data_IF_309238736995
#
_entry.id   IF_309238736995
#
_cell.length_a   1.000
_cell.length_b   1.000
_cell.length_c   1.000
_cell.angle_alpha   90.00
_cell.angle_beta   90.00
_cell.angle_gamma   90.00
#
_symmetry.space_group_name_H-M   'P 1'
#
loop_
_entity.id
_entity.type
_entity.pdbx_description
1 polymer ?
#
# COMPACT_ATOMS: atom_id res chain seq x y z
N UNK A 1 -14.13 -38.17 10.59
CA UNK A 1 -13.41 -37.15 9.40
C UNK A 1 -12.16 -38.10 8.80
N UNK A 2 -12.17 -38.63 7.50
CA UNK A 2 -10.90 -39.02 7.33
C UNK A 2 -10.22 -37.97 6.94
N UNK A 3 -8.82 -38.32 6.93
CA UNK A 3 -7.87 -37.34 6.19
C UNK A 3 -7.81 -37.10 4.50
N UNK A 4 -6.98 -36.68 3.95
CA UNK A 4 -6.75 -36.19 2.60
C UNK A 4 -6.11 -38.11 1.89
N UNK A 5 -5.01 -38.16 2.66
CA UNK A 5 -4.52 -39.54 2.24
C UNK A 5 -5.09 -40.58 2.87
N UNK A 6 -6.17 -40.74 3.14
CA UNK A 6 -7.06 -41.70 4.04
C UNK A 6 -7.93 -42.05 2.80
N UNK A 7 -8.58 -40.56 2.51
CA UNK A 7 -9.60 -40.46 0.61
C UNK A 7 -8.73 -41.61 -0.06
N UNK A 8 -7.60 -40.67 -0.15
CA UNK A 8 -7.16 -41.13 -1.94
C UNK A 8 -6.71 -42.19 -2.04
N UNK A 9 -5.74 -43.28 -0.58
CA UNK A 9 -5.70 -44.69 -0.34
C UNK A 9 -7.22 -45.23 -0.75
N UNK A 10 -8.41 -44.98 -0.19
CA UNK A 10 -9.49 -45.89 -0.43
C UNK A 10 -9.58 -45.76 -2.08
N UNK A 11 -9.77 -44.55 -2.74
CA UNK A 11 -10.10 -44.83 -3.88
C UNK A 11 -8.79 -45.61 -4.69
N UNK A 12 -7.64 -45.54 -3.98
CA UNK A 12 -6.86 -46.40 -4.99
C UNK A 12 -6.98 -47.50 -4.93
N UNK A 13 -7.00 -48.14 -3.63
CA UNK A 13 -7.47 -49.76 -3.09
C UNK A 13 -8.67 -50.40 -3.76
N UNK A 14 -9.52 -49.60 -4.05
CA UNK A 14 -11.25 -49.54 -4.73
C UNK A 14 -10.78 -49.84 -6.15
N UNK A 15 -10.13 -48.36 -6.56
CA UNK A 15 -10.60 -48.41 -8.05
C UNK A 15 -9.38 -49.07 -8.95
N UNK A 16 -8.16 -48.89 -8.54
CA UNK A 16 -6.89 -49.63 -9.32
C UNK A 16 -7.04 -50.87 -8.40
N UNK A 17 -6.89 -51.34 -7.24
CA UNK A 17 -6.70 -53.13 -7.02
C UNK A 17 -7.95 -53.81 -6.90
N UNK A 18 -9.29 -53.20 -6.98
CA UNK A 18 -10.42 -54.14 -7.05
C UNK A 18 -10.91 -54.75 -5.54
N UNK A 19 -10.01 -53.95 -4.27
CA UNK A 19 -10.17 -54.52 -3.26
C UNK A 19 -11.72 -54.21 -2.56
N UNK A 20 -12.76 -54.85 -2.06
CA UNK A 20 -13.73 -54.98 -1.33
C UNK A 20 -13.80 -53.83 -0.53
N UNK A 21 -15.30 -53.18 -0.69
CA UNK A 21 -15.03 -52.00 0.67
C UNK A 21 -15.33 -52.78 2.45
N UNK A 22 -15.44 -53.58 2.48
CA UNK A 22 -15.70 -54.57 3.34
C UNK A 22 -14.00 -54.54 4.19
N UNK A 23 -13.21 -55.17 3.20
CA UNK A 23 -11.54 -55.14 3.50
C UNK A 23 -11.16 -53.89 3.73
N UNK A 24 -11.33 -53.16 2.82
CA UNK A 24 -10.66 -51.35 2.77
C UNK A 24 -11.07 -50.97 3.83
N UNK A 25 -12.67 -51.20 4.70
CA UNK A 25 -12.87 -50.60 6.05
C UNK A 25 -11.90 -51.38 7.13
N UNK A 26 -11.62 -52.81 6.76
CA UNK A 26 -11.18 -53.70 7.86
C UNK A 26 -9.52 -53.26 8.12
N UNK A 27 -9.18 -53.02 6.94
CA UNK A 27 -7.59 -52.65 6.63
C UNK A 27 -7.18 -51.38 7.08
N UNK A 28 -8.22 -50.48 6.86
CA UNK A 28 -7.57 -48.66 7.55
C UNK A 28 -8.70 -48.44 8.46
N UNK A 29 -9.19 -49.04 9.38
CA UNK A 29 -9.83 -48.93 10.54
C UNK A 29 -11.19 -47.81 10.57
N UNK A 30 -11.57 -47.84 9.54
CA UNK A 30 -12.87 -46.53 9.27
C UNK A 30 -14.16 -47.83 9.35
N UNK A 31 -15.43 -47.04 9.47
CA UNK A 31 -16.59 -47.53 9.33
C UNK A 31 -16.41 -47.67 7.55
N UNK A 32 -17.75 -48.60 7.05
CA UNK A 32 -17.86 -49.30 5.84
C UNK A 32 -18.65 -48.09 5.12
N UNK A 33 -19.52 -47.15 5.44
CA UNK A 33 -20.11 -46.18 5.41
C UNK A 33 -19.06 -44.97 4.99
N UNK A 34 -18.04 -44.73 5.67
CA UNK A 34 -17.13 -43.85 5.46
C UNK A 34 -16.04 -44.06 4.07
N UNK A 35 -15.76 -45.27 3.73
CA UNK A 35 -15.95 -46.31 2.80
C UNK A 35 -16.47 -45.68 1.27
N UNK A 36 -17.73 -45.67 1.83
CA UNK A 36 -18.49 -45.64 0.89
C UNK A 36 -18.74 -44.20 0.23
N UNK A 37 -18.44 -43.50 1.07
CA UNK A 37 -18.76 -42.06 0.99
C UNK A 37 -17.55 -41.34 0.32
N UNK A 38 -16.17 -41.98 0.82
CA UNK A 38 -15.20 -41.06 0.05
C UNK A 38 -14.83 -41.94 -1.56
N UNK A 39 -15.90 -42.85 -1.70
CA UNK A 39 -15.70 -43.34 -2.81
C UNK A 39 -16.52 -42.84 -3.80
N UNK A 40 -17.68 -42.50 -3.48
CA UNK A 40 -18.96 -41.19 -3.90
C UNK A 40 -18.19 -39.60 -4.53
N UNK A 41 -17.22 -39.08 -3.21
CA UNK A 41 -17.11 -37.96 -3.22
C UNK A 41 -15.68 -37.95 -4.61
N UNK A 42 -16.00 -37.17 -5.49
CA UNK A 42 -14.77 -36.86 -6.33
C UNK A 42 -13.90 -35.43 -5.71
N UNK A 43 -14.03 -34.89 -4.93
CA UNK A 43 -13.18 -34.18 -4.38
C UNK A 43 -12.63 -34.46 -2.45
N UNK A 44 -11.76 -34.41 -2.12
CA UNK A 44 -10.75 -34.54 -0.91
C UNK A 44 -12.15 -34.11 0.24
N UNK A 45 -11.87 -34.76 1.15
CA UNK A 45 -12.70 -34.27 2.19
C UNK A 45 -12.11 -33.06 2.61
N UNK A 46 -12.85 -31.74 2.68
CA UNK A 46 -12.18 -30.45 3.43
C UNK A 46 -13.25 -30.20 4.64
N UNK A 47 -12.12 -30.08 5.92
CA UNK A 47 -13.15 -29.66 7.29
C UNK A 47 -13.73 -28.44 7.18
N UNK A 48 -14.70 -28.92 7.27
CA UNK A 48 -15.52 -27.53 6.83
C UNK A 48 -16.48 -27.50 8.11
N UNK A 49 -15.68 -26.45 9.47
CA UNK A 49 -16.47 -25.88 10.89
C UNK A 49 -17.56 -24.89 10.39
N UNK A 50 -19.21 -25.64 11.05
CA UNK A 50 -19.72 -24.35 10.95
C UNK A 50 -19.31 -23.31 11.40
N UNK A 51 -19.47 -22.13 11.45
CA UNK A 51 -19.62 -21.00 11.90
C UNK A 51 -19.97 -20.48 13.19
N UNK A 52 -19.49 -20.61 14.46
CA UNK A 52 -19.80 -20.68 15.52
C UNK A 52 -20.12 -18.99 16.00
N UNK A 53 -21.31 -18.32 16.07
CA UNK A 53 -21.57 -16.87 16.28
C UNK A 53 -20.65 -16.57 16.96
N UNK A 54 -19.89 -15.50 16.48
CA UNK A 54 -19.22 -14.36 17.62
C UNK A 54 -20.46 -13.96 18.57
N UNK A 55 -20.01 -13.54 20.11
CA UNK A 55 -20.25 -12.98 21.35
C UNK A 55 -20.61 -11.46 20.44
N UNK A 56 -20.14 -10.97 19.19
CA UNK A 56 -19.94 -9.28 19.23
C UNK A 56 -21.39 -9.39 18.12
N UNK A 57 -22.16 -10.75 17.75
CA UNK A 57 -23.23 -10.65 16.21
C UNK A 57 -24.41 -9.81 17.26
N UNK A 58 -24.54 -10.07 18.28
CA UNK A 58 -25.99 -8.95 19.24
C UNK A 58 -25.40 -7.81 18.69
N UNK A 59 -24.25 -7.15 18.88
CA UNK A 59 -24.49 -5.78 19.21
C UNK A 59 -24.17 -5.27 17.59
N UNK A 60 -24.08 -6.19 16.32
CA UNK A 60 -23.62 -5.86 15.40
C UNK A 60 -24.66 -4.52 14.44
N UNK A 61 -26.19 -4.25 15.10
CA UNK A 61 -26.64 -3.90 14.97
C UNK A 61 -26.55 -2.36 15.70
N UNK A 62 -26.36 -2.16 16.60
CA UNK A 62 -25.55 -1.18 16.95
C UNK A 62 -24.64 -0.61 16.40
N UNK A 63 -23.55 -1.29 16.56
CA UNK A 63 -22.23 -0.82 15.80
C UNK A 63 -22.87 -0.56 14.24
N UNK A 64 -23.34 -1.22 13.77
CA UNK A 64 -23.53 -0.27 12.13
C UNK A 64 -24.57 0.74 12.16
N UNK A 65 -25.49 1.02 13.30
CA UNK A 65 -26.16 2.46 13.67
C UNK A 65 -24.48 3.52 13.86
N UNK A 66 -24.06 3.03 14.63
CA UNK A 66 -23.24 4.36 14.98
C UNK A 66 -22.41 4.42 13.63
N UNK A 67 -21.67 3.21 13.09
CA UNK A 67 -20.87 3.89 11.91
C UNK A 67 -21.55 4.04 10.41
N UNK A 68 -23.32 4.21 10.30
CA UNK A 68 -23.92 4.93 9.79
C UNK A 68 -23.78 6.42 9.78
N UNK A 69 -23.79 7.02 10.92
CA UNK A 69 -23.60 8.32 11.66
C UNK A 69 -22.30 8.60 11.97
N UNK A 70 -21.22 7.52 11.98
CA UNK A 70 -19.97 8.18 12.44
C UNK A 70 -19.27 7.03 11.82
N UNK A 71 -18.69 7.76 10.43
CA UNK A 71 -18.21 6.02 9.78
C UNK A 71 -16.70 5.90 10.42
N UNK A 72 -15.86 7.10 10.88
CA UNK A 72 -14.71 6.77 11.50
C UNK A 72 -14.79 6.63 12.91
N UNK A 73 -15.86 6.40 13.74
CA UNK A 73 -15.39 6.53 15.29
C UNK A 73 -14.65 5.44 15.34
N UNK A 74 -13.88 5.74 16.61
CA UNK A 74 -12.69 4.74 16.86
C UNK A 74 -13.19 3.43 17.64
N UNK A 75 -13.15 2.18 17.58
CA UNK A 75 -13.84 1.26 17.92
C UNK A 75 -14.02 1.07 19.46
N UNK A 76 -13.02 1.82 20.14
CA UNK A 76 -12.67 2.35 21.30
C UNK A 76 -14.12 3.12 22.00
N UNK A 77 -13.95 4.02 20.59
CA UNK A 77 -15.39 4.76 21.61
C UNK A 77 -16.98 3.93 21.18
N UNK A 78 -17.03 3.63 20.07
CA UNK A 78 -18.16 1.90 19.81
C UNK A 78 -18.43 1.24 21.07
N UNK A 79 -17.20 0.59 21.28
CA UNK A 79 -16.93 -0.13 23.09
C UNK A 79 -18.02 0.71 24.08
N UNK A 80 -17.36 2.21 24.44
CA UNK A 80 -18.23 2.72 25.25
C UNK A 80 -20.04 2.81 25.04
N UNK A 81 -19.87 3.32 23.68
CA UNK A 81 -21.49 3.41 23.64
C UNK A 81 -22.11 2.27 23.32
N UNK A 82 -22.08 1.39 22.63
CA UNK A 82 -22.58 0.15 22.73
C UNK A 82 -22.60 -0.41 24.22
N UNK A 83 -21.63 0.18 25.22
CA UNK A 83 -21.40 -0.98 26.72
C UNK A 83 -21.12 -1.75 26.95
N UNK A 84 -19.93 -2.35 25.78
CA UNK A 84 -18.96 -3.61 25.00
C UNK A 84 -18.01 -3.81 26.54
N UNK A 85 -18.50 -4.58 27.27
CA UNK A 85 -17.66 -5.52 28.30
C UNK A 85 -16.30 -6.70 28.33
N UNK A 86 -16.44 -7.06 27.07
CA UNK A 86 -15.68 -8.06 26.36
C UNK A 86 -14.26 -7.78 25.56
N UNK A 87 -13.38 -8.94 25.47
CA UNK A 87 -12.12 -8.16 24.95
C UNK A 87 -12.42 -7.28 23.45
N UNK A 88 -11.57 -5.98 23.59
CA UNK A 88 -11.90 -5.05 22.61
C UNK A 88 -11.15 -5.46 21.26
N UNK A 89 -10.35 -6.30 21.33
CA UNK A 89 -9.73 -7.36 20.24
C UNK A 89 -10.89 -7.72 19.51
N UNK A 90 -11.75 -8.35 19.81
CA UNK A 90 -12.93 -8.76 19.12
C UNK A 90 -14.11 -8.06 18.17
N UNK A 91 -13.86 -6.82 19.23
CA UNK A 91 -14.86 -5.88 18.55
C UNK A 91 -13.93 -5.07 17.54
N UNK A 92 -12.82 -4.55 17.76
CA UNK A 92 -11.96 -4.04 16.75
C UNK A 92 -12.01 -5.09 15.41
N UNK A 93 -11.91 -5.73 15.65
CA UNK A 93 -11.69 -6.98 14.29
C UNK A 93 -12.97 -7.18 13.38
N UNK A 94 -14.54 -6.86 14.09
CA UNK A 94 -15.71 -6.75 13.85
C UNK A 94 -15.99 -5.27 13.48
N UNK A 95 -15.32 -4.42 13.60
CA UNK A 95 -15.29 -3.42 13.38
C UNK A 95 -14.96 -2.96 12.14
N UNK A 96 -13.18 -3.51 12.33
CA UNK A 96 -12.67 -3.49 10.62
C UNK A 96 -13.00 -3.87 9.79
N UNK A 97 -14.06 -5.21 10.10
CA UNK A 97 -14.85 -5.96 8.63
C UNK A 97 -16.18 -5.07 7.96
N UNK A 98 -16.25 -4.47 8.95
CA UNK A 98 -18.07 -3.81 8.60
C UNK A 98 -17.91 -2.49 8.37
N UNK A 99 -16.87 -1.67 8.81
CA UNK A 99 -16.65 -0.20 8.82
C UNK A 99 -16.36 0.19 7.40
N UNK A 100 -15.74 -0.84 6.23
CA UNK A 100 -15.80 -0.23 4.84
C UNK A 100 -16.94 -0.02 4.21
N UNK A 101 -18.06 -0.81 4.90
CA UNK A 101 -19.61 -0.75 4.15
C UNK A 101 -20.58 1.08 4.16
N UNK A 102 -19.45 1.41 5.34
CA UNK A 102 -19.84 3.13 5.59
C UNK A 102 -19.25 3.86 5.19
N UNK A 103 -17.62 3.59 5.20
CA UNK A 103 -16.83 5.06 4.69
C UNK A 103 -17.13 4.91 2.85
N UNK A 104 -17.44 6.32 3.13
CA UNK A 104 -17.92 6.78 1.73
C UNK A 104 -16.53 6.28 0.95
N UNK A 105 -16.83 6.15 -0.61
CA UNK A 105 -15.15 6.25 -1.45
C UNK A 105 -14.15 7.70 -0.70
N UNK A 106 -13.23 7.27 -0.18
CA UNK A 106 -12.71 8.29 0.09
C UNK A 106 -12.32 9.13 -1.18
N UNK A 107 -12.40 10.64 -0.84
CA UNK A 107 -12.43 11.69 -2.01
C UNK A 107 -10.91 11.27 -3.01
N UNK A 108 -9.68 11.12 -2.11
CA UNK A 108 -8.14 10.98 -2.99
C UNK A 108 -8.47 9.37 -3.83
N UNK A 109 -9.78 8.67 -3.55
CA UNK A 109 -9.72 7.38 -4.48
C UNK A 109 -10.43 7.81 -5.56
N UNK A 110 -11.53 8.69 -5.58
CA UNK A 110 -12.03 8.90 -6.38
C UNK A 110 -11.26 9.85 -7.85
N UNK A 111 -9.96 10.22 -7.87
CA UNK A 111 -9.19 10.60 -8.71
C UNK A 111 -8.63 9.78 -9.13
N UNK A 112 -8.63 9.26 -10.52
CA UNK A 112 -8.59 8.26 -11.77
C UNK A 112 -7.60 9.39 -12.18
N UNK A 113 -6.18 8.62 -12.35
CA UNK A 113 -5.30 8.95 -12.83
C UNK A 113 -4.75 8.28 -14.79
N UNK A 114 -4.45 8.81 -15.74
CA UNK A 114 -4.14 8.21 -16.57
C UNK A 114 -2.73 8.15 -16.77
N UNK A 115 -2.53 7.06 -17.14
CA UNK A 115 -0.70 6.15 -17.78
C UNK A 115 -0.05 7.55 -17.88
N UNK A 116 0.82 8.17 -17.54
CA UNK A 116 1.85 9.27 -18.19
C UNK A 116 1.52 10.57 -17.82
N UNK A 117 0.07 10.30 -17.09
CA UNK A 117 -0.66 11.70 -16.90
C UNK A 117 0.12 12.73 -16.07
N UNK A 118 0.46 12.69 -14.59
CA UNK A 118 0.84 13.43 -13.97
C UNK A 118 2.23 12.70 -12.71
N UNK A 119 3.00 13.30 -12.98
CA UNK A 119 4.08 13.29 -11.59
C UNK A 119 4.13 14.32 -10.34
N UNK A 120 3.58 13.97 -9.09
CA UNK A 120 4.15 15.01 -7.70
C UNK A 120 4.92 14.84 -7.36
N UNK A 121 5.38 15.83 -6.94
CA UNK A 121 7.00 16.18 -6.96
C UNK A 121 7.20 17.10 -5.71
N UNK A 122 7.73 16.87 -4.47
CA UNK A 122 7.55 17.28 -2.59
C UNK A 122 9.21 17.09 -2.12
N UNK A 123 9.39 18.20 -1.44
CA UNK A 123 10.40 17.78 -0.92
C UNK A 123 10.09 17.38 1.09
N UNK A 124 10.41 16.40 0.91
CA UNK A 124 10.86 15.99 2.61
C UNK A 124 12.18 15.71 3.12
N UNK A 125 12.13 16.16 4.36
CA UNK A 125 13.11 16.96 5.38
C UNK A 125 12.92 15.76 6.42
N UNK A 126 14.00 14.63 5.96
CA UNK A 126 13.42 13.33 7.28
C UNK A 126 14.85 14.70 8.50
N UNK A 127 13.93 14.12 9.79
CA UNK A 127 14.46 14.32 10.64
C UNK A 127 15.48 13.66 11.32
N UNK A 128 17.23 14.10 10.58
CA UNK A 128 17.98 13.14 10.68
C UNK A 128 19.34 14.17 10.09
N UNK A 129 20.42 13.99 11.04
CA UNK A 129 21.67 15.23 10.62
C UNK A 129 22.74 14.19 9.56
N UNK A 130 22.91 14.14 8.66
CA UNK A 130 23.96 13.59 7.45
C UNK A 130 25.58 13.95 7.33
N UNK A 131 26.19 13.39 7.64
CA UNK A 131 27.77 14.09 7.72
C UNK A 131 28.05 14.77 5.91
N UNK A 132 28.26 15.54 5.39
CA UNK A 132 28.35 16.50 4.54
C UNK A 132 30.15 16.93 4.45
N UNK A 133 31.11 16.08 4.90
CA UNK A 133 32.51 16.26 4.66
C UNK A 133 32.81 17.26 6.06
N UNK A 134 34.17 17.25 6.59
CA UNK A 134 35.19 17.98 7.37
C UNK A 134 34.07 17.80 8.79
N UNK A 135 33.85 17.16 9.36
CA UNK A 135 33.33 16.82 10.69
C UNK A 135 31.99 17.61 10.74
N UNK A 136 31.37 18.10 9.71
CA UNK A 136 30.17 18.85 9.13
C UNK A 136 28.88 17.73 9.07
N UNK A 137 27.95 18.11 9.53
CA UNK A 137 26.28 17.46 9.44
C UNK A 137 25.16 18.86 9.13
N UNK A 138 24.70 18.44 8.09
CA UNK A 138 23.53 19.13 7.99
C UNK A 138 22.09 18.27 7.57
N UNK A 139 20.93 18.55 7.76
CA UNK A 139 19.23 18.40 7.40
C UNK A 139 19.64 18.68 6.20
N UNK A 140 19.31 17.91 5.05
CA UNK A 140 18.87 18.04 3.80
C UNK A 140 17.57 17.31 3.43
N UNK A 141 17.14 18.01 2.35
CA UNK A 141 15.82 18.19 1.91
C UNK A 141 16.43 16.64 0.66
N UNK A 142 15.46 16.15 0.90
CA UNK A 142 14.77 14.79 -0.34
C UNK A 142 13.85 15.07 -1.00
N UNK A 143 14.37 15.42 -2.53
CA UNK A 143 13.56 15.74 -3.59
C UNK A 143 12.68 14.47 -4.10
N UNK A 144 11.23 14.16 -3.70
CA UNK A 144 10.42 12.69 -4.36
C UNK A 144 9.70 13.11 -5.20
N UNK A 145 9.90 12.03 -6.26
CA UNK A 145 8.68 11.88 -7.18
C UNK A 145 7.84 10.76 -7.04
N UNK A 146 6.76 10.99 -7.55
CA UNK A 146 6.00 9.67 -7.07
C UNK A 146 5.02 10.16 -8.82
N UNK A 147 4.69 9.21 -9.34
CA UNK A 147 4.02 9.08 -10.50
C UNK A 147 2.89 8.73 -9.99
N UNK A 148 1.42 9.46 -10.33
CA UNK A 148 0.11 9.15 -10.02
C UNK A 148 -0.59 8.30 -10.47
N UNK A 149 -0.23 7.39 -11.97
CA UNK A 149 -1.35 6.22 -11.70
C UNK A 149 -0.35 5.04 -11.32
N UNK A 150 0.72 4.62 -11.26
CA UNK A 150 1.47 3.59 -11.45
C UNK A 150 1.55 3.61 -9.47
N UNK A 151 1.65 4.83 -9.16
CA UNK A 151 2.29 5.40 -7.49
C UNK A 151 4.20 4.98 -7.31
N UNK A 152 4.50 4.75 -8.33
CA UNK A 152 6.12 4.57 -8.71
C UNK A 152 6.82 6.01 -8.53
N UNK A 153 7.42 5.54 -7.22
CA UNK A 153 8.23 6.33 -6.50
C UNK A 153 10.17 6.34 -6.87
N UNK A 154 10.29 7.49 -6.87
CA UNK A 154 11.95 7.99 -6.61
C UNK A 154 12.33 9.06 -6.19
N UNK A 155 13.85 9.43 -5.72
CA UNK A 155 13.92 10.08 -4.70
C UNK A 155 15.49 10.49 -4.46
N UNK A 156 15.77 11.65 -4.51
CA UNK A 156 17.21 11.95 -4.40
C UNK A 156 17.25 12.98 -3.25
N UNK A 157 18.57 13.12 -2.33
CA UNK A 157 18.95 14.23 -1.57
C UNK A 157 19.02 15.22 -2.06
N UNK A 158 19.33 16.41 -2.11
CA UNK A 158 19.78 17.57 -2.56
C UNK A 158 20.12 17.90 -1.84
N UNK A 159 21.35 19.45 -2.09
CA UNK A 159 22.09 20.08 -1.20
C UNK A 159 21.58 21.15 -0.58
N UNK A 160 20.57 21.65 -0.95
CA UNK A 160 19.49 22.98 -1.05
C UNK A 160 17.80 22.78 -1.27
N UNK A 161 17.03 23.47 -0.79
CA UNK A 161 15.88 23.88 -1.60
C UNK A 161 15.79 24.96 -2.54
N UNK A 162 16.70 25.25 -2.98
CA UNK A 162 17.13 26.52 -4.08
C UNK A 162 16.32 25.90 -5.00
N UNK A 163 16.26 27.16 -6.29
CA UNK A 163 15.26 26.28 -7.36
C UNK A 163 16.35 25.57 -8.13
N UNK A 164 17.86 25.72 -8.55
CA UNK A 164 18.71 25.31 -9.18
C UNK A 164 18.85 23.81 -8.58
N UNK A 165 19.23 23.81 -7.04
CA UNK A 165 19.11 22.27 -7.05
C UNK A 165 17.72 22.00 -6.80
N UNK A 166 17.03 21.87 -6.68
CA UNK A 166 15.42 21.24 -6.62
C UNK A 166 15.73 20.76 -8.36
N UNK A 167 15.84 21.74 -9.40
CA UNK A 167 15.75 21.52 -11.20
C UNK A 167 16.88 20.49 -10.96
N UNK A 168 17.79 20.54 -10.52
CA UNK A 168 18.71 20.09 -10.89
C UNK A 168 18.67 17.91 -10.38
N UNK A 169 17.72 17.99 -9.28
CA UNK A 169 17.34 16.99 -8.87
C UNK A 169 15.92 16.24 -9.39
N UNK A 170 15.19 17.21 -10.18
CA UNK A 170 14.45 17.13 -10.78
C UNK A 170 14.90 16.37 -12.50
N UNK A 171 15.71 17.12 -12.53
CA UNK A 171 16.33 16.21 -14.05
C UNK A 171 16.95 14.95 -13.98
N UNK A 172 17.69 15.30 -12.74
CA UNK A 172 18.47 13.50 -12.32
C UNK A 172 17.37 12.61 -12.53
N UNK A 173 16.16 12.64 -11.88
CA UNK A 173 14.75 11.46 -11.68
C UNK A 173 14.60 10.94 -12.89
N UNK A 174 14.20 12.10 -13.63
CA UNK A 174 13.44 12.23 -14.83
C UNK A 174 14.23 11.46 -15.34
N UNK A 175 15.54 11.74 -16.21
CA UNK A 175 17.05 10.89 -16.60
C UNK A 175 16.97 9.88 -16.27
N UNK A 176 17.19 9.22 -15.17
CA UNK A 176 16.85 7.98 -14.71
C UNK A 176 15.32 7.22 -14.81
N UNK A 177 14.35 8.07 -14.58
CA UNK A 177 13.20 7.02 -15.29
C UNK A 177 12.74 7.43 -16.78
N UNK A 178 13.91 8.01 -17.77
CA UNK A 178 14.00 8.00 -18.89
C UNK A 178 12.87 8.43 -19.84
N UNK A 179 11.78 9.61 -18.73
CA UNK A 179 10.20 10.21 -19.40
C UNK A 179 9.84 10.96 -18.16
N UNK A 180 8.97 11.58 -19.52
CA UNK A 180 8.64 13.03 -18.77
C UNK A 180 6.77 13.37 -18.63
N UNK A 181 5.89 13.31 -17.49
CA UNK A 181 4.48 12.56 -17.83
C UNK A 181 4.08 14.39 -18.19
N UNK A 182 3.17 14.55 -18.54
CA UNK A 182 2.12 15.40 -18.94
C UNK A 182 2.33 16.48 -18.49
N UNK A 183 1.79 16.58 -17.04
CA UNK A 183 2.14 17.33 -16.26
C UNK A 183 3.02 17.52 -14.54
N UNK A 184 3.84 18.12 -14.13
CA UNK A 184 4.60 17.95 -13.01
C UNK A 184 3.44 18.79 -11.99
N UNK A 185 3.20 18.18 -10.98
CA UNK A 185 2.07 19.01 -10.21
C UNK A 185 3.61 18.86 -8.73
N UNK A 186 3.68 20.57 -8.16
CA UNK A 186 3.93 20.69 -7.05
C UNK A 186 3.33 21.64 -5.90
N UNK A 187 3.40 21.45 -4.84
CA UNK A 187 3.20 22.29 -3.63
C UNK A 187 3.36 23.74 -4.10
N UNK A 188 2.93 24.60 -3.12
CA UNK A 188 3.83 26.01 -3.14
C UNK A 188 5.10 26.61 -2.81
N UNK A 189 5.87 25.45 -3.31
CA UNK A 189 7.33 25.58 -2.91
C UNK A 189 8.03 27.14 -3.32
N UNK A 190 8.76 27.53 -2.47
CA UNK A 190 9.04 29.08 -2.75
C UNK A 190 9.89 29.62 -3.77
N UNK A 191 10.72 27.99 -4.27
CA UNK A 191 11.69 28.13 -5.31
C UNK A 191 11.27 28.08 -6.51
N UNK A 192 9.71 27.09 -6.55
CA UNK A 192 8.78 26.50 -7.80
C UNK A 192 8.07 27.82 -8.08
N UNK A 193 6.95 28.10 -7.39
CA UNK A 193 6.28 28.84 -7.50
C UNK A 193 5.20 29.16 -6.27
N UNK A 194 5.81 30.57 -5.42
CA UNK A 194 5.19 31.27 -4.22
C UNK A 194 3.99 31.27 -3.96
N UNK A 195 3.70 32.12 -5.72
CA UNK A 195 2.08 32.64 -5.73
C UNK A 195 1.05 32.45 -6.22
N UNK A 196 1.47 30.81 -6.69
CA UNK A 196 0.70 30.08 -7.38
C UNK A 196 0.98 30.07 -8.98
N UNK A 197 2.07 30.81 -8.79
CA UNK A 197 3.07 31.53 -10.80
C UNK A 197 4.36 30.86 -10.69
N UNK A 198 4.59 29.81 -11.64
CA UNK A 198 6.14 29.50 -11.79
C UNK A 198 6.75 30.68 -11.74
N UNK A 199 8.25 30.42 -11.22
CA UNK A 199 9.42 31.09 -11.18
C UNK A 199 9.84 31.05 -12.76
N UNK A 200 10.39 32.44 -12.98
CA UNK A 200 11.25 32.10 -14.55
C UNK A 200 12.08 31.08 -14.32
N UNK A 201 12.56 30.61 -13.83
CA UNK A 201 13.51 29.64 -13.54
C UNK A 201 12.87 28.04 -13.62
N UNK A 202 11.85 27.96 -13.24
CA UNK A 202 10.68 26.76 -12.94
C UNK A 202 10.34 26.78 -14.52
N UNK A 203 9.80 27.66 -15.05
CA UNK A 203 8.94 28.15 -16.33
C UNK A 203 10.06 27.34 -17.28
N UNK A 204 11.38 27.64 -17.50
CA UNK A 204 12.29 28.01 -18.44
C UNK A 204 12.66 25.87 -18.34
N UNK A 205 12.41 25.48 -17.43
CA UNK A 205 12.64 24.04 -16.85
C UNK A 205 11.49 23.31 -17.75
N UNK A 206 10.29 23.15 -17.29
CA UNK A 206 9.09 22.90 -17.86
C UNK A 206 8.94 23.19 -19.16
N UNK A 207 8.92 24.46 -19.77
CA UNK A 207 9.34 24.61 -21.79
C UNK A 207 10.01 23.94 -22.01
N UNK A 208 11.69 23.44 -21.46
CA UNK A 208 12.68 22.65 -22.50
C UNK A 208 11.79 21.08 -22.34
N UNK A 209 11.29 20.57 -21.09
CA UNK A 209 10.52 19.31 -21.16
C UNK A 209 9.64 19.02 -22.47
N UNK A 210 8.97 20.49 -23.03
CA UNK A 210 7.26 20.56 -23.47
C UNK A 210 6.23 19.31 -22.24
N UNK A 211 6.40 19.78 -20.95
CA UNK A 211 5.13 19.37 -20.18
C UNK A 211 4.56 20.64 -19.34
N UNK A 212 3.53 20.77 -18.38
CA UNK A 212 3.19 21.25 -17.62
C UNK A 212 3.18 21.60 -16.17
N UNK A 213 3.86 22.53 -15.44
CA UNK A 213 3.61 22.67 -13.99
C UNK A 213 2.44 23.27 -13.90
N UNK A 214 1.60 22.31 -12.20
CA UNK A 214 0.57 22.81 -11.78
C UNK A 214 0.86 23.27 -10.47
N UNK A 215 0.85 24.22 -10.09
CA UNK A 215 0.61 24.40 -8.59
C UNK A 215 -0.43 24.25 -7.98
N UNK A 216 -0.22 23.30 -6.68
CA UNK A 216 -1.46 22.71 -6.16
C UNK A 216 -2.57 23.94 -5.05
N UNK A 217 -3.81 23.99 -5.15
CA UNK A 217 -4.47 24.78 -5.04
C UNK A 217 -4.21 24.99 -3.44
N UNK A 218 -4.13 26.22 -2.50
CA UNK A 218 -4.05 26.39 -1.58
C UNK A 218 -5.32 25.49 -0.69
N UNK A 219 -5.07 24.55 0.42
CA UNK A 219 -5.81 23.97 1.11
C UNK A 219 -6.60 22.90 0.75
N UNK A 220 -5.78 22.74 -0.47
CA UNK A 220 -6.47 21.45 -1.12
C UNK A 220 -5.91 19.94 -0.36
N UNK A 221 -6.44 19.49 0.37
CA UNK A 221 -5.80 18.48 1.04
C UNK A 221 -6.11 16.69 -0.15
N UNK A 222 -6.87 17.11 -1.07
CA UNK A 222 -6.95 15.84 -1.83
C UNK A 222 -5.75 15.43 -2.72
N UNK A 223 -5.15 17.01 -3.28
CA UNK A 223 -3.73 17.29 -3.60
C UNK A 223 -3.10 16.61 -2.96
N UNK A 224 -2.98 16.61 -1.84
CA UNK A 224 -1.80 16.08 -0.75
C UNK A 224 -1.81 14.65 -0.21
N UNK A 225 -3.01 14.36 -0.33
CA UNK A 225 -3.17 13.18 0.31
C UNK A 225 -1.75 12.12 -0.10
N UNK A 226 -1.55 12.17 -1.48
CA UNK A 226 -0.51 11.34 -1.68
C UNK A 226 0.72 11.03 -1.31
N UNK A 227 0.81 12.47 -1.13
CA UNK A 227 2.61 12.98 -0.73
C UNK A 227 2.76 12.94 0.85
N UNK A 228 1.87 13.53 1.41
CA UNK A 228 2.13 13.68 3.26
C UNK A 228 2.32 11.96 3.73
N UNK A 229 1.14 10.89 3.45
CA UNK A 229 1.17 9.63 3.54
C UNK A 229 2.54 8.94 2.83
N UNK A 230 3.50 9.74 1.76
CA UNK A 230 5.10 9.34 1.37
C UNK A 230 5.56 9.89 2.75
N UNK A 231 5.37 10.95 3.29
CA UNK A 231 6.62 11.47 3.71
C UNK A 231 6.46 10.64 5.68
N UNK A 232 5.57 10.21 5.82
CA UNK A 232 5.19 9.62 7.03
C UNK A 232 5.83 8.05 6.75
N UNK A 233 5.49 7.54 5.76
CA UNK A 233 5.85 5.84 5.46
C UNK A 233 7.48 6.29 5.11
N UNK A 234 7.96 6.73 4.78
CA UNK A 234 9.36 7.38 4.70
C UNK A 234 10.49 7.34 6.52
N UNK A 235 9.15 7.83 7.27
CA UNK A 235 9.66 8.66 8.53
C UNK A 235 9.99 7.29 9.07
N UNK A 236 8.83 6.45 9.13
CA UNK A 236 8.42 5.41 10.23
C UNK A 236 9.23 4.06 9.69
N UNK A 237 9.17 3.40 8.10
CA UNK A 237 9.67 2.32 7.64
C UNK A 237 10.83 2.50 7.03
N UNK A 238 11.57 3.33 7.18
CA UNK A 238 13.00 3.68 5.93
C UNK A 238 13.99 4.36 6.88
N UNK A 239 13.98 5.07 7.92
CA UNK A 239 14.66 5.80 8.29
C UNK A 239 15.09 5.00 9.98
N UNK A 240 14.32 4.27 10.51
CA UNK A 240 14.63 3.62 11.99
C UNK A 240 15.73 2.64 11.71
N UNK A 241 16.58 3.03 12.60
CA UNK A 241 17.79 2.17 12.44
C UNK A 241 19.19 1.90 11.43
N UNK A 242 18.63 2.92 10.89
CA UNK A 242 19.61 3.17 9.89
C UNK A 242 20.61 4.65 10.15
N UNK A 243 21.83 4.24 9.40
CA UNK A 243 23.19 5.14 9.59
C UNK A 243 23.63 5.16 8.01
N UNK A 244 24.30 6.77 7.87
CA UNK A 244 24.45 7.20 6.53
C UNK A 244 26.06 7.55 6.38
N UNK A 245 26.79 7.50 5.71
CA UNK A 245 27.90 7.56 5.54
C UNK A 245 27.76 9.63 4.77
N UNK A 246 26.87 9.74 3.99
CA UNK A 246 27.29 11.03 3.36
C UNK A 246 25.66 11.36 2.34
N UNK A 247 25.25 11.99 1.84
CA UNK A 247 23.99 12.55 1.30
C UNK A 247 24.09 11.15 -0.08
N UNK A 248 25.60 11.26 -1.13
CA UNK A 248 25.14 10.16 -1.71
C UNK A 248 24.73 8.35 -1.10
N UNK A 249 24.75 7.72 -0.08
CA UNK A 249 24.88 6.98 0.43
C UNK A 249 23.86 6.87 1.52
N UNK A 250 23.72 7.87 1.68
CA UNK A 250 21.49 8.34 1.88
C UNK A 250 20.61 8.03 0.50
N UNK A 251 21.63 8.03 -0.17
CA UNK A 251 20.43 8.14 -1.65
C UNK A 251 20.55 6.79 -2.48
N UNK A 252 21.77 6.09 -2.13
CA UNK A 252 21.52 4.70 -2.72
C UNK A 252 21.28 4.13 -1.33
N UNK A 253 20.91 4.07 -0.30
CA UNK A 253 20.06 3.47 0.65
C UNK A 253 18.48 3.51 0.43
N UNK A 254 18.26 4.25 0.00
CA UNK A 254 16.84 5.19 -0.24
C UNK A 254 16.06 4.68 -1.35
N UNK A 255 17.32 4.61 -2.39
CA UNK A 255 16.79 3.77 -3.58
C UNK A 255 16.59 2.34 -3.67
N UNK A 256 17.79 1.74 -3.33
CA UNK A 256 17.02 0.24 -3.31
C UNK A 256 16.27 0.16 -2.07
N UNK A 257 16.17 0.94 -1.40
CA UNK A 257 14.58 0.22 -0.53
C UNK A 257 13.21 0.88 -1.37
N UNK A 258 13.56 1.85 -2.36
CA UNK A 258 12.34 1.94 -2.66
C UNK A 258 12.45 1.10 -3.84
N UNK A 259 13.13 0.24 -4.41
CA UNK A 259 13.23 -0.43 -5.20
C UNK A 259 12.75 -2.04 -4.45
N UNK A 260 12.77 -2.63 -3.44
CA UNK A 260 13.26 -3.17 -2.80
C UNK A 260 12.17 -3.78 -1.90
N UNK A 261 11.18 -2.52 -1.69
CA UNK A 261 10.19 -2.63 -0.13
C UNK A 261 9.18 -1.55 -1.03
N UNK A 262 9.34 -0.23 -1.59
CA UNK A 262 8.04 0.74 -1.45
C UNK A 262 7.74 0.79 -2.93
N UNK A 263 8.16 0.08 -3.71
CA UNK A 263 7.84 -0.01 -4.86
C UNK A 263 6.99 -1.54 -5.43
N UNK A 264 8.01 -2.54 -4.71
CA UNK A 264 7.23 -3.68 -4.70
C UNK A 264 6.06 -3.94 -4.11
N UNK A 265 5.18 -3.32 -2.86
CA UNK A 265 4.45 -3.38 -2.22
C UNK A 265 3.15 -3.07 -2.81
N UNK A 266 2.50 -4.13 -2.64
CA UNK A 266 0.64 -3.86 -3.55
C UNK A 266 -0.16 -2.52 -2.63
N UNK A 267 -0.63 -1.91 -4.00
CA UNK A 267 -0.97 -0.73 -3.61
C UNK A 267 -2.14 -0.84 -3.81
N UNK A 268 -3.45 -0.43 -2.83
CA UNK A 268 -5.07 -0.61 -3.24
C UNK A 268 -5.92 0.16 -4.07
N UNK A 269 -4.73 1.54 -4.25
CA UNK A 269 -5.38 2.45 -5.48
C UNK A 269 -5.26 2.52 -6.41
N UNK A 270 -4.60 1.45 -6.68
CA UNK A 270 -3.72 0.71 -7.97
C UNK A 270 -4.70 -0.30 -8.59
N UNK A 271 -5.88 -0.93 -7.74
CA UNK A 271 -6.19 -2.03 -8.04
C UNK A 271 -5.59 -3.45 -7.37
N UNK A 272 -4.67 -3.44 -6.25
CA UNK A 272 -3.90 -4.75 -5.62
C UNK A 272 -2.72 -4.48 -5.96
N UNK A 273 -2.24 -3.50 -7.16
CA UNK A 273 -0.88 -3.91 -8.40
C UNK A 273 0.46 -3.59 -6.89
N UNK A 274 1.62 -3.84 -7.92
CA UNK A 274 2.73 -3.14 -7.38
C UNK A 274 2.87 -2.06 -8.06
N UNK A 275 3.53 -0.85 -7.35
CA UNK A 275 4.09 0.48 -8.25
C UNK A 275 4.92 -0.08 -9.47
N UNK A 276 6.07 -0.54 -9.38
CA UNK A 276 7.08 -1.58 -10.31
C UNK A 276 6.34 -2.15 -11.51
N UNK A 277 5.31 -3.11 -11.44
CA UNK A 277 4.69 -3.79 -12.33
C UNK A 277 3.84 -2.81 -13.41
N UNK A 278 3.23 -1.78 -12.27
CA UNK A 278 2.45 -0.65 -13.31
C UNK A 278 3.33 0.49 -14.35
N UNK A 279 4.10 0.62 -13.68
CA UNK A 279 5.39 1.58 -14.08
C UNK A 279 5.50 1.68 -15.77
N UNK A 280 5.45 0.57 -16.17
CA UNK A 280 5.60 0.05 -17.72
C UNK A 280 4.19 0.87 -19.01
N UNK A 281 3.21 1.35 -18.18
CA UNK A 281 2.01 2.06 -18.45
C UNK A 281 2.38 3.50 -18.52
N UNK A 282 3.25 3.83 -17.21
CA UNK A 282 3.44 5.22 -17.28
C UNK A 282 4.34 5.75 -17.98
N UNK A 283 5.27 4.92 -18.99
CA UNK A 283 6.12 4.98 -19.81
C UNK A 283 5.67 4.93 -20.73
N UNK A 284 4.93 4.57 -21.34
CA UNK A 284 3.99 4.11 -23.16
C UNK A 284 3.36 5.68 -23.11
#
# INVERSE_FOLDING_TARGET
VISVEQWAEIRRLHRSEGVPIKEIARRLGVARNTVRAALASDTAPKYSRPAKGSVVDAFEPQIRALLREYPTMPATVIAERIGWTRSLTVLKDRVRVIRPEFRGVDPADRVIYEPGGCSQWDLWFPDYRIPVGHNQFAMLPVLVMTLAFSRYRSAVMIPSRQGGDILTGMWLLLSQLGAVTRKLVWDREAAIGPKGTPTALAAGFVGTLGTRLELAPPRDPEYKGMVERNNRFFETSFLPGRQFASPDDFTAQFDRWLADHANTRVVRAIGDRRPCDALAEDLE
#
